data_IF_168776124499
#
_entry.id   IF_168776124499
#
_cell.length_a   1.000
_cell.length_b   1.000
_cell.length_c   1.000
_cell.angle_alpha   90.00
_cell.angle_beta   90.00
_cell.angle_gamma   90.00
#
_symmetry.space_group_name_H-M   'P 1'
#
loop_
_entity.id
_entity.type
_entity.pdbx_description
1 polymer ?
#
# COMPACT_ATOMS: atom_id res chain seq x y z
N UNK A 1 51.20 -31.13 3.91
CA UNK A 1 50.94 -29.89 3.43
C UNK A 1 49.69 -30.17 2.87
N UNK A 2 48.66 -30.12 3.80
CA UNK A 2 46.90 -30.36 3.11
C UNK A 2 46.47 -29.18 3.69
N UNK A 3 45.70 -28.04 2.72
CA UNK A 3 44.98 -27.11 2.46
C UNK A 3 43.75 -27.66 2.87
N UNK A 4 42.87 -27.61 3.83
CA UNK A 4 41.46 -27.42 3.82
C UNK A 4 40.50 -26.30 2.88
N UNK A 5 39.70 -26.71 2.44
CA UNK A 5 38.63 -25.99 1.25
C UNK A 5 37.36 -25.65 2.27
N UNK A 6 37.23 -24.15 1.91
CA UNK A 6 36.17 -23.42 2.63
C UNK A 6 35.40 -24.18 1.74
N UNK A 7 33.84 -24.40 2.39
CA UNK A 7 32.15 -24.43 2.11
C UNK A 7 32.12 -23.00 1.67
N UNK A 8 31.41 -22.97 0.63
CA UNK A 8 30.71 -21.55 -0.10
C UNK A 8 29.63 -21.15 0.79
N UNK A 9 29.20 -20.72 2.05
CA UNK A 9 28.13 -20.34 1.64
C UNK A 9 27.03 -19.88 1.35
N UNK A 10 25.85 -20.55 0.79
CA UNK A 10 24.52 -20.29 0.40
C UNK A 10 24.36 -18.65 0.23
N UNK A 11 24.18 -17.93 -0.85
CA UNK A 11 23.58 -16.66 -0.47
C UNK A 11 22.86 -16.31 0.05
N UNK A 12 23.28 -14.82 0.86
CA UNK A 12 23.05 -13.94 1.18
C UNK A 12 20.99 -14.37 0.62
N UNK A 13 20.07 -14.35 1.04
CA UNK A 13 18.61 -13.69 0.77
C UNK A 13 18.94 -12.00 0.64
N UNK A 14 19.11 -11.36 -0.48
CA UNK A 14 19.04 -10.08 -0.88
C UNK A 14 18.02 -9.62 0.02
N UNK A 15 17.74 -8.17 0.15
CA UNK A 15 16.45 -7.81 0.65
C UNK A 15 15.45 -7.82 -0.31
N UNK A 16 14.58 -8.49 0.33
CA UNK A 16 13.27 -8.97 -1.17
C UNK A 16 11.97 -7.26 -0.51
N UNK A 17 12.91 -6.19 -1.11
CA UNK A 17 12.34 -5.03 -0.57
C UNK A 17 11.22 -4.75 -0.82
N UNK A 18 10.09 -4.54 -0.34
CA UNK A 18 8.72 -4.51 -0.08
C UNK A 18 8.66 -2.63 -0.84
N UNK A 19 8.36 -2.45 -1.87
CA UNK A 19 8.62 -1.62 -2.80
C UNK A 19 6.63 -0.70 -2.30
N UNK A 20 6.96 0.00 -0.82
CA UNK A 20 5.86 0.65 -0.41
C UNK A 20 5.72 1.96 -1.66
N UNK A 21 4.82 2.84 -2.07
CA UNK A 21 4.35 3.85 -2.43
C UNK A 21 2.93 4.44 -1.97
N UNK A 22 2.92 5.59 -2.30
CA UNK A 22 1.65 6.60 -2.46
C UNK A 22 1.35 6.82 -3.83
N UNK A 23 0.15 6.18 -4.05
CA UNK A 23 -0.33 6.68 -5.40
C UNK A 23 -1.31 7.68 -5.31
N UNK A 24 -1.14 8.63 -6.42
CA UNK A 24 -2.50 9.21 -6.19
C UNK A 24 -3.50 8.63 -6.52
N UNK A 25 -5.12 9.07 -6.31
CA UNK A 25 -6.56 8.35 -6.93
C UNK A 25 -6.73 9.11 -8.21
N UNK A 26 -6.65 8.36 -9.69
CA UNK A 26 -6.95 8.86 -10.65
C UNK A 26 -8.42 7.59 -11.41
N UNK A 27 -8.72 7.91 -12.18
CA UNK A 27 -9.61 7.17 -13.34
C UNK A 27 -8.79 6.04 -13.31
N UNK A 28 -7.58 6.05 -13.45
CA UNK A 28 -7.13 4.26 -13.99
C UNK A 28 -7.08 3.62 -12.81
N UNK A 29 -7.05 4.19 -11.76
CA UNK A 29 -7.19 3.12 -9.59
C UNK A 29 -8.05 3.01 -9.13
N UNK A 30 -9.61 4.07 -9.77
CA UNK A 30 -10.43 4.24 -8.11
C UNK A 30 -10.75 3.42 -7.81
N UNK A 31 -11.39 2.48 -9.14
CA UNK A 31 -12.12 0.30 -9.22
C UNK A 31 -11.40 -0.08 -7.65
N UNK A 32 -9.59 -0.30 -8.28
CA UNK A 32 -8.81 -0.79 -7.29
C UNK A 32 -8.87 0.19 -5.82
N UNK A 33 -8.55 0.93 -5.58
CA UNK A 33 -9.08 1.56 -4.55
C UNK A 33 -10.19 1.31 -3.56
N UNK A 34 -11.45 1.25 -4.45
CA UNK A 34 -13.05 0.94 -3.67
C UNK A 34 -12.94 -0.38 -3.72
N UNK A 35 -11.82 -1.87 -4.20
CA UNK A 35 -11.76 -2.95 -4.02
C UNK A 35 -10.62 -2.90 -2.02
N UNK A 36 -10.37 -2.18 -1.47
CA UNK A 36 -9.51 -1.95 -0.38
C UNK A 36 -10.75 -2.32 0.31
N UNK A 37 -9.99 -3.77 1.01
CA UNK A 37 -11.48 -4.49 2.27
C UNK A 37 -10.83 -4.85 3.57
N UNK A 38 -10.86 -4.07 4.65
CA UNK A 38 -10.04 -5.30 5.84
C UNK A 38 -10.59 -6.40 5.92
N UNK A 39 -10.04 -7.27 7.06
CA UNK A 39 -10.57 -8.17 7.23
C UNK A 39 -12.17 -8.06 7.58
N UNK A 40 -13.01 -9.10 7.02
CA UNK A 40 -14.61 -8.92 7.85
C UNK A 40 -14.93 -8.90 8.99
N UNK A 41 -14.37 -9.02 9.87
CA UNK A 41 -14.47 -9.08 11.52
C UNK A 41 -13.79 -7.82 11.61
N UNK A 42 -13.32 -7.07 10.70
CA UNK A 42 -12.88 -5.74 11.07
C UNK A 42 -13.69 -4.67 10.40
N UNK A 43 -14.49 -4.98 9.16
CA UNK A 43 -15.46 -3.87 8.48
C UNK A 43 -16.39 -3.22 8.97
N UNK A 44 -17.23 -3.31 10.62
CA UNK A 44 -17.84 -2.56 11.51
C UNK A 44 -16.69 -1.23 11.93
N UNK A 45 -15.65 -1.67 12.06
CA UNK A 45 -14.48 -0.78 12.82
C UNK A 45 -14.40 0.40 11.68
N UNK A 46 -14.77 0.19 10.47
CA UNK A 46 -14.28 1.15 9.76
C UNK A 46 -15.04 1.36 8.34
N UNK A 47 -15.20 2.83 8.24
CA UNK A 47 -16.07 3.13 6.98
C UNK A 47 -15.54 2.39 5.73
N UNK A 48 -16.27 2.55 4.54
CA UNK A 48 -15.71 2.02 3.16
C UNK A 48 -15.09 3.02 2.61
N UNK A 49 -13.71 2.46 1.87
CA UNK A 49 -13.31 3.97 0.75
C UNK A 49 -13.89 5.11 0.24
N UNK A 50 -15.11 4.53 -0.23
CA UNK A 50 -15.95 5.11 -0.89
C UNK A 50 -16.34 6.69 -0.28
N UNK A 51 -17.00 6.39 0.86
CA UNK A 51 -17.02 7.14 1.71
C UNK A 51 -16.09 7.93 1.62
N UNK A 52 -14.70 8.10 1.91
CA UNK A 52 -13.34 8.74 2.26
C UNK A 52 -13.36 9.92 0.81
N UNK A 53 -13.53 9.10 -0.34
CA UNK A 53 -13.39 9.57 -1.41
C UNK A 53 -14.57 10.72 -1.52
N UNK A 54 -15.60 10.12 -1.38
CA UNK A 54 -16.69 11.29 -1.61
C UNK A 54 -16.92 12.42 -0.73
N UNK A 55 -15.77 12.35 0.80
CA UNK A 55 -15.50 13.55 1.64
C UNK A 55 -14.11 14.41 1.00
N UNK A 56 -13.26 13.31 0.52
CA UNK A 56 -12.32 14.83 -0.24
C UNK A 56 -12.79 15.01 -1.69
N UNK A 57 -13.97 14.74 -2.57
CA UNK A 57 -14.45 15.28 -3.39
C UNK A 57 -14.99 16.76 -2.89
N UNK A 58 -16.04 16.89 -1.89
CA UNK A 58 -16.24 17.84 -1.15
C UNK A 58 -15.17 19.08 -0.70
N UNK A 59 -13.83 18.31 -0.39
CA UNK A 59 -13.06 19.01 0.27
C UNK A 59 -11.64 19.58 -0.46
N UNK A 60 -11.69 19.91 -1.51
CA UNK A 60 -10.55 20.27 -2.61
C UNK A 60 -9.46 21.35 -1.89
N UNK A 61 -8.06 20.27 -2.63
CA UNK A 61 -7.08 21.61 -1.87
C UNK A 61 -6.54 20.87 -0.26
N UNK A 62 -7.69 20.69 0.67
CA UNK A 62 -7.09 20.02 1.48
C UNK A 62 -7.05 18.51 1.94
N UNK A 63 -8.27 17.77 1.62
CA UNK A 63 -8.19 16.38 1.44
C UNK A 63 -7.33 15.70 0.60
N UNK A 64 -6.06 14.71 1.02
CA UNK A 64 -5.21 14.27 0.68
C UNK A 64 -5.33 12.60 0.91
N UNK A 65 -6.17 12.25 -0.38
CA UNK A 65 -6.38 10.49 -0.68
C UNK A 65 -4.92 9.91 -1.08
N UNK A 66 -4.60 9.01 -0.95
CA UNK A 66 -3.39 8.40 -1.37
C UNK A 66 -4.03 6.45 -1.30
N UNK A 67 -3.54 5.75 -2.74
CA UNK A 67 -3.87 4.37 -2.68
C UNK A 67 -2.59 3.76 -2.05
N UNK A 68 -2.24 3.02 -1.17
CA UNK A 68 -1.18 2.32 -0.84
C UNK A 68 -1.06 1.16 -1.72
N UNK A 69 0.48 1.31 -2.51
CA UNK A 69 0.87 -0.11 -3.28
C UNK A 69 2.17 -0.61 -2.84
N UNK A 70 2.44 -1.78 -3.07
CA UNK A 70 3.34 -2.43 -2.73
C UNK A 70 3.89 -3.35 -4.39
N UNK A 71 5.20 -2.52 -4.46
CA UNK A 71 5.27 -2.81 -6.72
C UNK A 71 3.74 -2.52 -7.35
N UNK A 72 3.16 -3.72 -7.64
CA UNK A 72 1.97 -3.47 -8.21
C UNK A 72 1.03 -4.07 -7.62
N UNK A 73 1.09 -4.45 -6.47
CA UNK A 73 -0.10 -4.80 -5.43
C UNK A 73 -0.88 -3.53 -4.68
N UNK A 74 -2.23 -3.33 -4.88
CA UNK A 74 -2.45 -2.23 -3.97
C UNK A 74 -3.25 -3.16 -2.19
N UNK A 75 -2.39 -2.17 -1.56
CA UNK A 75 -2.21 -3.29 0.18
C UNK A 75 -2.93 -1.93 1.08
N UNK A 76 -3.49 -0.81 0.50
CA UNK A 76 -4.51 -0.12 1.70
C UNK A 76 -4.75 1.38 0.70
N UNK A 77 -5.43 1.83 1.99
CA UNK A 77 -5.25 3.41 1.25
C UNK A 77 -5.36 4.01 3.03
N UNK A 78 -4.78 5.20 2.22
CA UNK A 78 -4.66 6.65 3.45
C UNK A 78 -5.87 7.73 3.06
N UNK A 79 -6.45 8.24 3.52
CA UNK A 79 -6.56 9.74 3.75
C UNK A 79 -6.35 11.01 4.97
N UNK A 80 -5.59 12.24 4.58
CA UNK A 80 -5.03 12.83 5.73
C UNK A 80 -5.94 14.55 4.90
N UNK A 81 -5.92 15.11 6.29
CA UNK A 81 -5.89 16.65 5.48
C UNK A 81 -5.07 17.60 5.98
N UNK A 82 -4.25 18.21 4.88
CA UNK A 82 -3.37 18.88 4.89
C UNK A 82 -3.72 20.34 5.41
N UNK A 83 -3.14 20.86 6.32
CA UNK A 83 -4.16 22.32 6.43
C UNK A 83 -2.64 23.17 6.13
#
# INVERSE_FOLDING_TARGET
MTTPTTPTAPGTPGPSGTSLKLEEITRANVETALAIRVHPEQEFAVSPVVKSLAEAYVRPGVAWPRLIVDGERPVGFLMTFLD
#
